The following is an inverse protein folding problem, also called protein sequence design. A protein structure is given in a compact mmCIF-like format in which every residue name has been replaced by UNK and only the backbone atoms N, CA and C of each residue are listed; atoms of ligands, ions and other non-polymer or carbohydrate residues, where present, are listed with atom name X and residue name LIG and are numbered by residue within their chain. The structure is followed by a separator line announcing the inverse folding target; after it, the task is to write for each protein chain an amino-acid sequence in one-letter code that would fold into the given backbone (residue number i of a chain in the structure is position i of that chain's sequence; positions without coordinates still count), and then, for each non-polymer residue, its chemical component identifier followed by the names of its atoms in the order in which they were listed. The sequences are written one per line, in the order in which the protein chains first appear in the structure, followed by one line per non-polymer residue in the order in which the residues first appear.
data_IF_715644912230
#
_entry.id   IF_715644912230
#
_cell.length_a   1.000
_cell.length_b   1.000
_cell.length_c   1.000
_cell.angle_alpha   90.00
_cell.angle_beta   90.00
_cell.angle_gamma   90.00
#
_symmetry.space_group_name_H-M   'P 1'
#
loop_
_entity.id
_entity.type
_entity.pdbx_description
1 polymer ?
#
# COMPACT_ATOMS: atom_id res chain seq x y z
N UNK A 1 10.92 -10.00 11.47
CA UNK A 1 10.28 -10.62 10.15
C UNK A 1 8.95 -10.96 10.25
N UNK A 2 8.83 -11.65 12.17
CA UNK A 2 7.35 -12.04 11.95
C UNK A 2 6.21 -11.46 11.73
N UNK A 3 6.44 -10.00 11.85
CA UNK A 3 5.17 -9.02 11.80
C UNK A 3 5.03 -8.87 9.88
N UNK A 4 5.76 -8.73 9.36
CA UNK A 4 5.73 -9.09 7.74
C UNK A 4 4.70 -10.06 7.41
N UNK A 5 5.54 -11.08 7.71
CA UNK A 5 4.71 -12.06 7.34
C UNK A 5 3.54 -12.59 7.92
N UNK A 6 3.00 -12.01 9.06
CA UNK A 6 1.77 -12.20 9.64
C UNK A 6 1.06 -11.13 9.21
N UNK A 7 1.55 -9.98 8.92
CA UNK A 7 0.11 -8.94 8.02
C UNK A 7 0.10 -9.63 6.70
N UNK A 8 1.11 -10.21 6.03
CA UNK A 8 0.42 -10.75 4.72
C UNK A 8 -0.35 -11.97 4.51
N UNK A 9 -0.61 -12.69 5.57
CA UNK A 9 -1.09 -14.26 6.14
C UNK A 9 -2.91 -13.72 6.58
N UNK A 10 -3.08 -12.70 7.64
CA UNK A 10 -3.80 -11.86 8.64
C UNK A 10 -4.79 -11.25 7.17
N UNK A 11 -4.20 -10.59 6.96
CA UNK A 11 -4.60 -9.49 6.27
C UNK A 11 -5.03 -9.34 4.49
N UNK A 12 -6.13 -9.00 4.13
CA UNK A 12 -6.70 -9.71 2.90
C UNK A 12 -6.25 -8.27 2.50
N UNK A 13 -6.25 -7.49 2.63
CA UNK A 13 -5.94 -5.89 2.04
C UNK A 13 -4.60 -6.05 1.89
N UNK A 14 -3.71 -6.46 2.18
CA UNK A 14 -2.44 -6.84 2.30
C UNK A 14 -1.93 -7.50 1.46
N UNK A 15 -2.74 -8.53 0.95
CA UNK A 15 -2.61 -9.42 0.35
C UNK A 15 -2.63 -8.95 -1.33
N UNK A 16 -4.11 -8.04 -1.36
CA UNK A 16 -4.28 -7.27 -2.49
C UNK A 16 -2.85 -6.30 -2.72
N UNK A 17 -2.58 -5.73 -1.99
CA UNK A 17 -1.39 -4.36 -2.33
C UNK A 17 -0.01 -5.08 -2.41
N UNK A 18 0.49 -6.03 -1.87
CA UNK A 18 1.21 -6.86 -2.25
C UNK A 18 1.73 -7.50 -3.69
N UNK A 19 0.01 -8.25 -4.50
CA UNK A 19 0.01 -8.93 -5.41
C UNK A 19 0.31 -7.61 -6.75
N UNK A 20 -0.96 -6.68 -6.50
CA UNK A 20 -0.42 -5.39 -7.23
C UNK A 20 0.47 -4.99 -7.34
N UNK A 21 1.41 -4.42 -6.28
CA UNK A 21 2.82 -3.99 -6.08
C UNK A 21 3.69 -5.25 -6.53
N UNK A 22 3.72 -6.44 -7.04
CA UNK A 22 4.79 -7.32 -7.58
C UNK A 22 4.48 -7.19 -9.20
N UNK A 23 3.15 -7.21 -9.72
CA UNK A 23 2.76 -6.94 -11.05
C UNK A 23 2.86 -5.83 -11.87
N UNK A 24 3.02 -4.75 -11.02
CA UNK A 24 3.65 -3.14 -11.22
C UNK A 24 5.02 -3.09 -10.94
N UNK A 25 6.21 -3.80 -10.53
CA UNK A 25 7.17 -4.18 -10.49
C UNK A 25 7.47 -4.87 -11.75
N UNK A 26 6.98 -5.88 -11.63
CA UNK A 26 7.07 -6.93 -12.85
C UNK A 26 7.24 -5.88 -14.52
N UNK A 27 5.77 -5.23 -14.20
CA UNK A 27 5.82 -4.42 -15.61
C UNK A 27 7.01 -3.44 -15.95
N UNK A 28 7.47 -2.92 -15.18
CA UNK A 28 8.46 -1.79 -14.65
C UNK A 28 10.00 -2.41 -15.14
N UNK A 29 9.64 -3.65 -15.43
CA UNK A 29 11.63 -4.19 -15.33
C UNK A 29 10.88 -4.38 -17.07
N UNK A 30 9.59 -4.90 -17.20
CA UNK A 30 9.59 -5.48 -18.85
C UNK A 30 9.63 -4.25 -19.79
N UNK A 31 9.12 -2.71 -19.52
CA UNK A 31 9.48 -2.03 -19.97
C UNK A 31 11.13 -1.01 -20.19
N UNK A 32 10.95 -0.51 -21.05
CA UNK A 32 12.46 0.44 -21.49
C UNK A 32 12.32 1.67 -20.42
N UNK A 33 11.44 1.76 -19.30
CA UNK A 33 12.03 3.10 -18.40
C UNK A 33 13.42 3.28 -18.03
N UNK A 34 13.33 4.39 -17.47
CA UNK A 34 14.60 4.69 -17.29
C UNK A 34 14.98 4.54 -15.62
N UNK A 35 16.05 4.52 -15.15
CA UNK A 35 16.19 4.34 -13.57
C UNK A 35 15.86 4.86 -12.50
N UNK A 36 15.07 6.21 -13.16
CA UNK A 36 14.40 6.87 -12.07
C UNK A 36 13.09 6.84 -11.81
N UNK A 37 11.92 6.38 -13.10
CA UNK A 37 11.34 5.57 -12.62
C UNK A 37 10.68 4.52 -12.57
N UNK A 38 11.90 3.84 -12.57
CA UNK A 38 12.20 2.36 -11.81
C UNK A 38 12.05 2.75 -10.87
N UNK A 39 13.10 3.41 -9.79
CA UNK A 39 12.91 3.73 -8.40
C UNK A 39 11.93 4.43 -7.77
N UNK A 40 11.28 5.44 -8.63
CA UNK A 40 9.89 5.78 -8.59
C UNK A 40 9.03 5.30 -7.76
N UNK A 41 8.86 3.55 -8.90
CA UNK A 41 7.89 2.41 -8.83
C UNK A 41 8.13 1.92 -7.85
N UNK A 42 9.73 1.99 -7.30
CA UNK A 42 10.03 0.86 -6.00
C UNK A 42 9.68 1.80 -4.91
N UNK A 43 9.90 2.63 -4.83
CA UNK A 43 9.94 3.84 -3.37
C UNK A 43 7.84 3.70 -3.68
N UNK A 44 7.18 3.63 -4.49
CA UNK A 44 6.12 4.34 -4.58
C UNK A 44 4.95 2.97 -4.00
N UNK A 45 5.13 1.64 -4.58
CA UNK A 45 4.72 0.50 -4.06
C UNK A 45 5.16 0.20 -2.30
N UNK A 46 6.38 0.23 -2.10
CA UNK A 46 7.10 0.51 -0.32
C UNK A 46 6.27 1.16 0.60
N UNK A 47 6.11 2.34 -0.02
CA UNK A 47 4.93 3.01 1.10
C UNK A 47 3.83 2.85 0.60
N UNK A 48 2.99 2.43 -0.01
CA UNK A 48 1.70 1.62 0.12
C UNK A 48 1.25 0.50 0.91
N UNK A 49 2.42 -0.62 0.92
CA UNK A 49 3.23 -1.46 2.02
C UNK A 49 3.15 -1.05 3.34
N UNK A 50 4.19 -0.27 3.65
CA UNK A 50 4.13 0.08 4.72
C UNK A 50 3.22 1.05 5.26
N UNK A 51 2.29 1.86 4.57
CA UNK A 51 0.79 2.34 4.93
C UNK A 51 0.09 1.14 5.28
N UNK A 52 -0.12 0.28 4.69
CA UNK A 52 -1.03 -1.00 5.08
C UNK A 52 -0.65 -1.64 6.21
N UNK A 53 0.91 -1.80 6.57
CA UNK A 53 1.42 -2.56 7.73
C UNK A 53 1.26 -1.28 8.64
N UNK A 54 1.28 0.29 9.06
CA UNK A 54 0.57 0.72 9.60
C UNK A 54 -0.96 1.02 10.47
N UNK A 55 -1.88 0.44 9.07
CA UNK A 55 -3.11 0.82 9.61
C UNK A 55 -3.53 -0.28 10.34
N UNK A 56 -2.76 -1.54 9.87
CA UNK A 56 -2.76 -3.12 10.73
C UNK A 56 -2.39 -2.81 12.26
N UNK A 57 -1.58 -2.04 12.37
CA UNK A 57 -0.71 -1.87 13.84
C UNK A 57 -1.47 -0.87 14.56
N UNK A 58 -2.36 0.39 13.90
CA UNK A 58 -2.94 0.60 14.42
C UNK A 58 -4.06 0.34 14.97
N UNK A 59 -5.11 -0.42 14.17
CA UNK A 59 -6.30 -1.67 14.55
C UNK A 59 -5.50 -2.65 15.19
N UNK A 60 -4.74 -3.02 15.98
CA UNK A 60 -4.49 -3.82 16.83
C UNK A 60 -4.37 -3.28 18.44
N UNK A 61 -3.43 -1.52 18.24
CA UNK A 61 -3.42 -0.90 18.85
C UNK A 61 -4.57 -0.34 19.47
N UNK A 62 -5.89 -0.20 18.35
CA UNK A 62 -7.07 0.28 19.14
C UNK A 62 -8.04 -1.20 19.78
N UNK A 63 -7.66 -2.73 19.14
CA UNK A 63 -8.10 -3.33 19.63
C UNK A 63 -7.67 -3.64 20.99
N UNK A 64 -6.30 -3.62 21.20
CA UNK A 64 -5.15 -3.56 22.36
C UNK A 64 -6.30 -2.85 23.90
N UNK A 65 -6.12 -1.99 23.40
CA UNK A 65 -6.80 -0.83 24.81
C UNK A 65 -8.34 -0.66 24.25
N UNK A 66 -9.15 -1.37 23.69
CA UNK A 66 -11.03 -0.83 23.76
C UNK A 66 -11.37 -2.14 23.10
N UNK A 67 -11.84 -3.24 23.70
CA UNK A 67 -13.04 -4.29 22.92
C UNK A 67 -14.54 -3.62 23.07
N UNK A 68 -14.59 -2.53 23.34
CA UNK A 68 -15.74 -1.82 23.60
C UNK A 68 -16.31 -0.92 22.37
N UNK A 69 -17.38 -0.74 21.96
CA UNK A 69 -17.44 0.47 20.81
C UNK A 69 -17.24 1.97 21.75
N UNK A 70 -16.24 2.60 20.56
CA UNK A 70 -15.63 4.02 21.13
C UNK A 70 -15.72 4.93 19.92
N UNK A 71 -16.03 5.99 20.21
CA UNK A 71 -16.98 6.87 18.56
C UNK A 71 -15.16 7.60 18.39
N UNK A 72 -13.91 7.79 19.68
CA UNK A 72 -12.58 7.67 18.86
C UNK A 72 -11.34 6.56 18.45
N UNK A 73 -12.00 5.58 18.60
CA UNK A 73 -11.57 4.23 18.48
C UNK A 73 -11.99 3.94 16.85
N UNK A 74 -13.10 4.66 16.40
CA UNK A 74 -13.64 4.54 15.27
C UNK A 74 -13.19 5.22 14.33
N UNK A 75 -12.66 6.66 14.57
CA UNK A 75 -12.50 7.81 14.36
C UNK A 75 -10.69 7.29 14.00
N UNK A 76 -10.03 6.38 14.55
CA UNK A 76 -8.60 6.38 14.48
C UNK A 76 -8.34 5.15 13.44
N UNK A 77 -9.49 4.06 13.80
CA UNK A 77 -9.65 3.40 12.45
C UNK A 77 -9.82 3.79 10.76
N UNK A 78 -10.68 4.58 10.54
CA UNK A 78 -11.35 5.43 9.85
C UNK A 78 -10.06 6.39 9.33
N UNK A 79 -9.27 7.01 10.15
CA UNK A 79 -7.94 7.85 10.03
C UNK A 79 -7.05 7.05 9.22
N UNK A 80 -6.61 5.62 9.57
CA UNK A 80 -5.84 4.91 9.33
C UNK A 80 -6.09 4.14 7.75
N UNK A 81 -7.15 3.54 7.74
CA UNK A 81 -8.29 3.06 6.40
C UNK A 81 -7.92 4.10 5.21
N UNK A 82 -8.40 5.65 5.90
CA UNK A 82 -8.29 6.70 4.38
C UNK A 82 -6.97 6.93 4.39
N UNK A 83 -5.75 6.99 5.01
CA UNK A 83 -4.48 7.48 4.84
C UNK A 83 -3.50 6.28 3.40
N UNK A 84 -3.99 5.16 4.26
CA UNK A 84 -3.90 3.76 2.54
C UNK A 84 -4.45 4.06 1.15
N UNK A 85 -6.02 4.51 1.70
CA UNK A 85 -6.65 4.86 0.46
C UNK A 85 -6.39 5.93 -0.31
N UNK A 86 -5.62 6.89 0.52
CA UNK A 86 -5.10 8.22 -0.77
C UNK A 86 -3.45 7.55 -1.33
N UNK A 87 -3.00 6.94 -0.35
CA UNK A 87 -1.73 6.23 -0.94
C UNK A 87 -2.37 5.51 -2.15
N UNK A 88 -2.67 4.96 -2.04
CA UNK A 88 -3.03 3.52 -2.73
C UNK A 88 -3.37 4.12 -4.54
N UNK A 89 -4.42 5.48 -4.31
CA UNK A 89 -5.01 6.26 -5.74
C UNK A 89 -3.71 7.04 -6.00
N UNK A 90 -2.68 7.51 -5.06
CA UNK A 90 -1.44 8.31 -5.38
C UNK A 90 -0.44 7.63 -6.30
N UNK A 91 -0.70 5.72 -5.97
CA UNK A 91 0.64 5.06 -6.62
C UNK A 91 0.00 5.02 -7.97
N UNK A 92 -1.39 4.62 -7.83
CA UNK A 92 -2.20 3.98 -9.13
C UNK A 92 -1.91 5.53 -10.25
N UNK A 93 -2.30 6.90 -10.14
CA UNK A 93 -1.98 7.97 -10.67
C UNK A 93 -0.52 8.23 -11.03
N UNK A 94 0.24 7.91 -10.24
CA UNK A 94 2.12 7.77 -10.10
C UNK A 94 2.28 6.98 -11.46
N UNK A 95 1.96 5.06 -11.43
CA UNK A 95 2.22 4.35 -12.09
C UNK A 95 1.36 4.48 -13.83
N UNK A 96 0.34 5.40 -13.87
CA UNK A 96 -0.20 5.70 -14.91
C UNK A 96 0.47 7.00 -15.88
N UNK A 97 1.26 7.88 -14.75
CA UNK A 97 2.05 9.21 -15.77
C UNK A 97 3.20 8.39 -16.21
N UNK A 98 3.56 7.09 -15.46
CA UNK A 98 5.20 6.92 -15.99
C UNK A 98 4.65 5.74 -17.03
N UNK A 99 4.05 4.83 -17.03
CA UNK A 99 3.30 4.02 -17.69
C UNK A 99 2.78 4.78 -19.39
N UNK A 100 1.70 5.13 -19.61
CA UNK A 100 1.14 6.11 -20.58
C UNK A 100 1.82 6.07 -21.87
N UNK A 101 2.84 6.80 -21.43
CA UNK A 101 3.71 7.25 -22.46
C UNK A 101 4.38 5.74 -23.49
N UNK A 102 4.92 5.43 -22.37
CA UNK A 102 5.31 3.68 -22.93
C UNK A 102 4.63 2.96 -23.88
N UNK A 103 2.92 3.14 -23.77
CA UNK A 103 2.37 2.42 -24.23
C UNK A 103 1.29 3.12 -25.69
N UNK A 104 1.80 3.97 -25.32
CA UNK A 104 1.01 4.70 -26.33
C UNK A 104 1.86 5.12 -27.62
N UNK A 105 3.23 4.58 -27.41
CA UNK A 105 4.06 4.83 -28.61
C UNK A 105 4.68 3.88 -29.20
#
# INVERSE_FOLDING_TARGET
MNGLRQSIREERHMKVHVTVGAIVLLVAFLLPLTSVERAILFLTVGIVISAEMFNTAFERVVDLVTQEWHPLAKAVKDIASGAVLVLALTSIAIALCIFIPYLVQ
#
